data_IF_349756450200
#
_entry.id   IF_349756450200
#
_cell.length_a   1.000
_cell.length_b   1.000
_cell.length_c   1.000
_cell.angle_alpha   90.00
_cell.angle_beta   90.00
_cell.angle_gamma   90.00
#
_symmetry.space_group_name_H-M   'P 1'
#
loop_
_entity.id
_entity.type
_entity.pdbx_description
1 polymer ?
#
# COMPACT_ATOMS: atom_id res chain seq x y z
N UNK A 1 20.26 -12.79 18.10
CA UNK A 1 18.91 -11.48 17.95
C UNK A 1 18.04 -11.32 18.86
N UNK A 2 18.11 -10.24 19.55
CA UNK A 2 17.25 -9.86 20.81
C UNK A 2 16.43 -10.20 20.46
N UNK A 3 15.32 -10.96 21.22
CA UNK A 3 14.05 -10.84 21.08
C UNK A 3 13.18 -9.31 20.57
N UNK A 4 12.64 -9.22 19.61
CA UNK A 4 11.81 -8.37 19.29
C UNK A 4 10.54 -8.50 20.36
N UNK A 5 9.85 -9.18 20.46
CA UNK A 5 8.61 -9.09 21.55
C UNK A 5 9.44 -9.54 22.62
N UNK A 6 9.09 -8.57 24.08
CA UNK A 6 9.75 -9.07 25.72
C UNK A 6 8.23 -9.38 26.19
N UNK A 7 7.84 -9.62 27.55
CA UNK A 7 7.35 -9.40 28.74
C UNK A 7 7.52 -7.94 28.64
N UNK A 8 7.04 -7.07 29.33
CA UNK A 8 6.98 -5.79 29.49
C UNK A 8 6.25 -4.86 30.24
N UNK A 9 6.53 -3.49 30.61
CA UNK A 9 5.70 -3.02 31.76
C UNK A 9 4.37 -2.23 30.81
N UNK A 10 4.08 -2.71 29.97
CA UNK A 10 2.87 -2.32 28.77
C UNK A 10 1.62 -2.55 29.79
N UNK A 11 0.81 -0.98 30.29
CA UNK A 11 0.61 -0.57 30.81
C UNK A 11 -1.50 -0.68 30.45
N UNK A 12 -1.79 -1.23 29.16
CA UNK A 12 -2.91 -1.67 28.12
C UNK A 12 -3.46 -3.16 29.08
N UNK A 13 -4.82 -3.09 29.18
CA UNK A 13 -5.01 -4.46 29.82
C UNK A 13 -6.03 -4.07 31.02
N UNK A 14 -7.48 -4.69 31.52
CA UNK A 14 -7.73 -4.19 33.08
C UNK A 14 -6.73 -5.12 33.65
N UNK A 15 -6.40 -5.90 33.58
CA UNK A 15 -5.82 -6.94 34.59
C UNK A 15 -4.70 -7.06 35.23
N UNK A 16 -4.14 -6.16 34.73
CA UNK A 16 -2.89 -5.20 35.56
C UNK A 16 -3.19 -4.03 36.24
N UNK A 17 -4.71 -3.87 36.24
CA UNK A 17 -4.88 -2.91 37.43
C UNK A 17 -6.54 -3.16 37.62
N UNK A 18 -6.49 -4.58 38.99
CA UNK A 18 -7.54 -4.55 39.83
C UNK A 18 -8.48 -3.65 40.72
N UNK A 19 -7.35 -2.39 40.85
CA UNK A 19 -8.28 -1.48 41.77
C UNK A 19 -8.83 -0.40 40.83
N UNK A 20 -8.17 0.13 39.88
CA UNK A 20 -8.61 1.15 38.99
C UNK A 20 -9.88 0.59 38.22
N UNK A 21 -9.96 -0.66 38.07
CA UNK A 21 -11.23 -1.32 37.01
C UNK A 21 -12.20 -1.26 38.18
N UNK A 22 -12.49 -1.21 39.16
CA UNK A 22 -13.50 -1.14 40.33
C UNK A 22 -14.20 0.04 40.15
N UNK A 23 -13.47 1.09 40.36
CA UNK A 23 -13.91 2.47 40.50
C UNK A 23 -13.88 2.71 38.79
N UNK A 24 -13.54 2.83 37.90
CA UNK A 24 -13.87 2.87 36.59
C UNK A 24 -15.52 2.20 36.45
N UNK A 25 -16.05 1.11 36.49
CA UNK A 25 -16.90 0.35 36.79
C UNK A 25 -18.36 0.85 38.35
N UNK A 26 -18.06 1.63 38.96
CA UNK A 26 -18.50 2.41 39.77
C UNK A 26 -18.81 3.24 39.87
N UNK A 27 -17.54 4.14 39.01
CA UNK A 27 -18.23 5.50 38.10
C UNK A 27 -19.18 5.38 36.76
N UNK A 28 -18.78 4.08 35.90
CA UNK A 28 -19.60 3.61 34.96
C UNK A 28 -21.44 3.96 35.39
N UNK A 29 -21.63 3.15 36.37
CA UNK A 29 -22.92 3.14 37.11
C UNK A 29 -23.35 4.69 37.25
N UNK A 30 -22.50 5.39 37.88
CA UNK A 30 -23.14 6.38 38.39
C UNK A 30 -23.07 7.95 37.48
N UNK A 31 -22.47 7.71 36.28
CA UNK A 31 -22.22 8.88 35.21
C UNK A 31 -22.40 7.89 33.62
N UNK A 32 -23.58 7.51 33.59
CA UNK A 32 -23.83 6.97 32.39
C UNK A 32 -23.79 8.09 31.38
N UNK A 33 -23.59 7.04 30.63
CA UNK A 33 -23.65 8.02 28.78
C UNK A 33 -24.05 9.14 28.58
N UNK A 34 -23.76 10.21 27.94
CA UNK A 34 -24.53 11.70 28.18
C UNK A 34 -25.19 11.74 26.71
N UNK A 35 -25.52 10.54 26.28
CA UNK A 35 -26.49 10.25 25.04
C UNK A 35 -26.68 8.91 24.99
N UNK A 36 -28.40 8.98 24.84
CA UNK A 36 -28.52 7.40 25.01
C UNK A 36 -29.04 7.22 23.45
N UNK A 37 -28.06 7.68 22.18
CA UNK A 37 -27.66 6.97 20.93
C UNK A 37 -26.58 5.95 21.27
N UNK A 38 -26.44 5.31 19.94
CA UNK A 38 -26.18 4.43 19.88
C UNK A 38 -25.19 4.13 18.33
N UNK A 39 -24.37 3.64 17.76
CA UNK A 39 -23.40 3.94 16.29
C UNK A 39 -24.56 4.26 15.23
N UNK A 40 -25.58 4.62 15.20
CA UNK A 40 -26.39 4.68 14.23
C UNK A 40 -26.27 6.13 13.94
N UNK A 41 -25.74 7.36 15.03
CA UNK A 41 -26.12 8.59 14.55
C UNK A 41 -24.67 8.76 13.85
N UNK A 42 -23.46 8.44 14.51
CA UNK A 42 -22.03 8.50 13.66
C UNK A 42 -22.42 7.66 12.35
N UNK A 43 -22.96 6.65 12.20
CA UNK A 43 -23.82 6.41 10.80
C UNK A 43 -23.78 7.13 10.05
N UNK A 44 -25.41 7.92 10.38
CA UNK A 44 -26.33 8.88 9.48
C UNK A 44 -25.24 9.85 9.00
N UNK A 45 -24.33 10.41 10.34
CA UNK A 45 -23.41 11.59 10.15
C UNK A 45 -22.74 11.04 8.72
N UNK A 46 -21.99 10.12 8.83
CA UNK A 46 -21.18 9.25 7.57
C UNK A 46 -22.15 9.23 6.33
N UNK A 47 -22.97 9.09 6.41
CA UNK A 47 -23.92 9.28 5.34
C UNK A 47 -24.46 10.30 4.57
N UNK A 48 -24.47 11.09 5.37
CA UNK A 48 -24.95 12.52 5.01
C UNK A 48 -23.64 12.99 4.11
N UNK A 49 -22.52 12.91 4.80
CA UNK A 49 -21.20 13.13 4.16
C UNK A 49 -20.93 12.61 3.08
N UNK A 50 -21.17 11.36 2.65
CA UNK A 50 -20.76 10.41 1.52
C UNK A 50 -21.92 10.77 0.92
N UNK A 51 -23.48 11.31 0.67
CA UNK A 51 -24.07 11.58 -0.25
C UNK A 51 -23.86 12.76 -0.37
N UNK A 52 -23.41 13.96 0.29
CA UNK A 52 -22.66 14.77 -0.16
C UNK A 52 -21.59 15.39 -0.73
N UNK A 53 -20.84 14.51 -1.00
CA UNK A 53 -19.34 14.51 -1.52
C UNK A 53 -19.29 14.50 -2.60
N UNK A 54 -18.52 15.60 -3.13
CA UNK A 54 -17.80 15.04 -4.55
C UNK A 54 -16.66 14.34 -4.64
N UNK A 55 -16.45 14.33 -5.89
CA UNK A 55 -16.11 13.05 -6.55
C UNK A 55 -14.52 13.04 -5.74
N UNK A 56 -13.19 12.35 -5.66
CA UNK A 56 -12.13 12.75 -5.17
C UNK A 56 -11.04 13.27 -6.17
N UNK A 57 -11.52 13.27 -7.53
CA UNK A 57 -11.00 13.99 -8.56
C UNK A 57 -11.16 13.40 -10.15
N UNK A 58 -10.40 13.77 -10.69
CA UNK A 58 -10.35 13.29 -12.17
C UNK A 58 -9.15 13.29 -12.80
N UNK A 59 -8.96 12.29 -13.98
CA UNK A 59 -7.64 12.01 -14.95
C UNK A 59 -7.70 13.67 -15.81
N UNK A 60 -6.91 13.86 -15.52
CA UNK A 60 -6.76 15.18 -16.95
C UNK A 60 -7.07 14.98 -18.33
N UNK A 61 -7.35 15.51 -19.23
CA UNK A 61 -7.50 15.18 -20.54
C UNK A 61 -6.03 15.30 -21.15
N UNK A 62 -6.12 14.80 -21.92
CA UNK A 62 -4.72 14.26 -22.39
C UNK A 62 -4.10 15.45 -23.04
N UNK A 63 -2.55 15.87 -22.96
CA UNK A 63 -2.01 17.41 -23.15
C UNK A 63 -1.73 17.28 -24.83
N UNK A 64 -1.99 15.64 -25.27
CA UNK A 64 -1.60 16.18 -26.76
C UNK A 64 -2.38 15.77 -27.72
N UNK A 65 -2.34 16.14 -29.32
CA UNK A 65 -3.02 16.22 -29.91
C UNK A 65 -3.19 14.59 -30.72
N UNK A 66 -2.92 13.36 -30.74
CA UNK A 66 -3.01 12.12 -30.74
C UNK A 66 -3.36 11.41 -29.33
N UNK A 67 -3.35 11.96 -27.86
CA UNK A 67 -3.65 11.84 -27.08
C UNK A 67 -5.23 11.90 -27.31
N UNK A 68 -5.89 13.03 -27.44
CA UNK A 68 -6.79 13.80 -27.47
C UNK A 68 -7.93 12.34 -28.50
N UNK A 69 -7.56 12.65 -29.40
CA UNK A 69 -8.10 11.84 -30.52
C UNK A 69 -7.89 10.37 -30.32
N UNK A 70 -6.97 9.95 -30.02
CA UNK A 70 -7.03 8.45 -29.38
C UNK A 70 -8.12 8.20 -28.22
N UNK A 71 -8.26 8.93 -26.94
CA UNK A 71 -9.32 9.22 -26.11
C UNK A 71 -10.24 8.96 -26.50
N UNK A 72 -10.72 10.35 -27.18
CA UNK A 72 -12.00 10.20 -28.12
C UNK A 72 -12.75 9.29 -28.98
N UNK A 73 -11.65 8.08 -29.93
CA UNK A 73 -12.03 7.09 -30.89
C UNK A 73 -12.02 5.92 -29.62
N UNK A 74 -11.83 5.47 -28.74
CA UNK A 74 -12.20 4.78 -27.91
C UNK A 74 -13.39 5.21 -26.61
N UNK A 75 -13.71 6.06 -26.62
CA UNK A 75 -14.17 6.59 -26.22
C UNK A 75 -15.75 6.26 -26.99
N UNK A 76 -16.00 6.47 -28.34
CA UNK A 76 -16.68 6.01 -29.40
C UNK A 76 -17.19 4.48 -29.45
N UNK A 77 -15.72 3.85 -29.23
CA UNK A 77 -16.02 1.94 -29.38
C UNK A 77 -16.41 2.22 -27.90
N UNK A 78 -16.99 2.73 -27.00
CA UNK A 78 -17.64 2.26 -25.98
C UNK A 78 -16.69 1.98 -24.41
N UNK A 79 -15.58 2.31 -24.68
CA UNK A 79 -14.45 2.29 -23.49
C UNK A 79 -14.17 3.24 -22.55
N UNK A 80 -14.02 3.01 -21.45
CA UNK A 80 -13.43 4.21 -20.49
C UNK A 80 -11.70 4.52 -20.46
N UNK A 81 -11.20 5.26 -21.13
CA UNK A 81 -9.73 5.52 -21.81
C UNK A 81 -9.77 5.87 -20.41
N UNK A 82 -10.19 6.65 -19.72
CA UNK A 82 -9.84 7.58 -17.85
C UNK A 82 -9.79 6.86 -16.39
N UNK A 83 -10.76 5.36 -17.00
CA UNK A 83 -10.52 4.36 -15.71
C UNK A 83 -8.96 3.82 -16.26
N UNK A 84 -8.65 3.35 -17.56
CA UNK A 84 -7.19 2.91 -17.55
C UNK A 84 -6.28 3.77 -17.26
N UNK A 85 -5.97 4.72 -17.24
CA UNK A 85 -5.37 6.27 -17.26
C UNK A 85 -5.35 6.05 -15.94
N UNK A 86 -6.81 6.00 -14.93
CA UNK A 86 -6.60 6.52 -14.00
C UNK A 86 -5.90 4.90 -12.95
N UNK A 87 -6.08 3.87 -13.46
CA UNK A 87 -5.53 2.37 -12.71
C UNK A 87 -3.75 3.23 -13.15
N UNK A 88 -3.36 3.28 -14.28
CA UNK A 88 -2.00 3.82 -14.27
C UNK A 88 -1.17 4.84 -13.63
N UNK A 89 -1.77 5.46 -13.36
CA UNK A 89 -0.85 6.42 -12.35
C UNK A 89 -1.57 6.03 -11.39
N UNK A 90 -2.28 5.10 -10.60
CA UNK A 90 -2.23 4.46 -9.29
C UNK A 90 -1.07 3.42 -9.34
N UNK A 91 -0.46 2.83 -10.33
CA UNK A 91 0.25 2.13 -10.03
C UNK A 91 1.70 2.68 -10.26
N UNK A 92 1.70 4.12 -10.50
CA UNK A 92 3.28 5.12 -11.19
C UNK A 92 3.17 5.45 -9.85
N UNK A 93 2.16 5.77 -9.23
CA UNK A 93 2.29 6.50 -7.37
C UNK A 93 2.51 5.34 -6.26
N UNK A 94 2.34 3.76 -6.54
CA UNK A 94 2.39 3.00 -5.57
C UNK A 94 4.12 2.27 -6.46
N UNK A 95 4.71 2.23 -7.11
CA UNK A 95 6.12 1.46 -7.41
C UNK A 95 6.67 2.93 -6.90
N UNK A 96 6.43 4.04 -7.75
CA UNK A 96 7.63 5.34 -6.32
C UNK A 96 7.72 5.42 -4.87
N UNK A 97 6.57 4.33 -4.77
CA UNK A 97 6.53 4.71 -2.87
C UNK A 97 7.26 3.04 -3.09
N UNK A 98 7.18 2.09 -3.36
CA UNK A 98 7.78 0.90 -3.15
C UNK A 98 9.07 0.94 -3.31
N UNK A 99 9.63 1.68 -4.24
CA UNK A 99 10.88 2.39 -4.29
C UNK A 99 11.64 2.66 -2.66
N UNK A 100 10.69 3.92 -2.09
CA UNK A 100 10.99 4.13 -0.57
C UNK A 100 10.75 3.30 -0.13
N UNK A 101 9.70 2.66 0.40
CA UNK A 101 9.88 1.62 1.14
C UNK A 101 10.46 0.73 1.10
N UNK A 102 11.44 0.21 0.11
CA UNK A 102 12.77 -0.62 -0.25
C UNK A 102 13.85 -0.15 0.53
N UNK A 103 14.15 1.46 0.19
CA UNK A 103 14.94 1.98 0.65
C UNK A 103 15.17 2.28 2.30
N UNK A 104 14.16 2.41 3.19
CA UNK A 104 13.43 2.38 4.37
C UNK A 104 14.01 1.20 4.84
N UNK A 105 13.19 -0.09 4.07
CA UNK A 105 13.86 -1.48 4.19
C UNK A 105 15.23 -1.32 4.71
N UNK A 106 15.74 -1.76 3.83
CA UNK A 106 17.55 -1.50 3.66
C UNK A 106 18.26 -0.94 4.84
N UNK A 107 17.49 0.23 4.86
CA UNK A 107 18.07 1.14 6.29
C UNK A 107 17.87 0.47 7.76
N UNK A 108 16.75 0.01 7.48
CA UNK A 108 16.19 -0.83 8.74
C UNK A 108 17.21 -1.88 9.23
N UNK A 109 17.44 -3.05 7.89
CA UNK A 109 18.12 -4.17 7.66
C UNK A 109 19.65 -3.88 8.27
N UNK A 110 20.17 -2.49 7.51
CA UNK A 110 21.45 -2.49 7.95
C UNK A 110 21.55 -2.06 9.24
N UNK A 111 21.21 -1.42 9.89
CA UNK A 111 21.22 -0.45 11.38
C UNK A 111 20.76 -1.71 12.27
N UNK A 112 19.84 -2.68 12.15
CA UNK A 112 19.42 -3.94 13.15
C UNK A 112 21.12 -4.80 13.27
N UNK A 113 20.86 -4.98 14.89
CA UNK A 113 22.03 -5.63 15.12
C UNK A 113 22.03 -7.11 14.27
N UNK A 114 23.47 -7.40 14.11
CA UNK A 114 23.97 -8.91 13.38
C UNK A 114 22.75 -10.18 13.48
N UNK A 115 21.75 -10.33 13.49
CA UNK A 115 20.71 -11.22 13.37
C UNK A 115 19.51 -11.03 12.60
N UNK A 116 19.26 -9.92 11.63
CA UNK A 116 18.42 -10.11 10.96
C UNK A 116 19.40 -10.21 9.34
N UNK A 117 18.85 -11.81 9.00
CA UNK A 117 20.14 -12.45 8.15
C UNK A 117 19.32 -12.20 6.56
N UNK A 118 18.63 -10.96 6.37
CA UNK A 118 18.05 -10.44 5.24
C UNK A 118 18.71 -10.14 4.18
N UNK A 119 19.28 -10.78 2.89
CA UNK A 119 20.18 -10.89 2.11
C UNK A 119 19.82 -8.89 1.44
N UNK A 120 20.76 -8.10 2.46
CA UNK A 120 20.57 -6.45 1.76
C UNK A 120 20.83 -6.59 -0.21
N UNK A 121 22.20 -7.51 -0.71
CA UNK A 121 22.28 -7.44 -2.05
C UNK A 121 20.81 -7.42 -2.98
N UNK A 122 20.18 -8.15 -2.26
CA UNK A 122 18.95 -8.91 -2.89
C UNK A 122 17.33 -7.98 -2.41
N UNK A 123 17.96 -7.16 -1.33
CA UNK A 123 16.89 -5.72 -1.51
C UNK A 123 17.02 -4.86 -2.14
N UNK A 124 18.16 -4.42 -2.58
CA UNK A 124 18.82 -3.46 -3.75
C UNK A 124 18.57 -4.10 -4.80
N UNK A 125 18.61 -5.22 -5.08
CA UNK A 125 17.92 -6.13 -6.19
C UNK A 125 16.22 -5.39 -6.45
N UNK A 126 15.34 -5.85 -5.08
CA UNK A 126 14.28 -5.43 -5.29
C UNK A 126 13.89 -3.34 -5.50
N UNK A 127 14.95 -3.25 -4.86
CA UNK A 127 14.33 -1.99 -5.03
C UNK A 127 15.04 -0.70 -6.23
N UNK A 128 15.75 -1.55 -7.11
CA UNK A 128 15.97 -1.46 -8.60
C UNK A 128 14.90 -1.67 -9.54
N UNK A 129 14.48 -3.41 -9.67
CA UNK A 129 13.10 -3.60 -10.10
C UNK A 129 11.88 -2.70 -10.22
N UNK A 130 11.59 -2.03 -8.79
CA UNK A 130 10.62 -1.48 -8.70
C UNK A 130 10.85 0.42 -9.10
N UNK A 131 11.86 0.10 -9.01
CA UNK A 131 12.70 1.84 -9.61
C UNK A 131 12.06 1.59 -11.42
N UNK A 132 12.91 0.26 -12.31
CA UNK A 132 12.37 -0.05 -13.13
C UNK A 132 10.81 -0.04 -13.54
N UNK A 133 10.06 -0.33 -12.65
CA UNK A 133 8.71 -1.08 -13.46
C UNK A 133 7.98 0.76 -13.01
N UNK A 134 8.28 1.40 -12.02
CA UNK A 134 7.89 2.98 -12.30
C UNK A 134 8.36 3.46 -13.50
N UNK A 135 9.52 3.25 -13.86
CA UNK A 135 9.94 3.85 -15.46
C UNK A 135 8.94 3.14 -16.55
N UNK A 136 8.46 1.99 -16.55
CA UNK A 136 8.21 1.11 -17.40
C UNK A 136 6.58 1.73 -17.48
N UNK A 137 5.86 2.04 -16.22
CA UNK A 137 4.28 2.50 -16.12
C UNK A 137 4.47 4.15 -16.73
N UNK A 138 5.77 5.00 -16.42
CA UNK A 138 5.61 6.45 -16.47
C UNK A 138 5.84 6.22 -18.36
N UNK A 139 6.49 5.16 -18.83
CA UNK A 139 6.89 5.50 -20.34
C UNK A 139 5.56 5.12 -21.27
N UNK A 140 4.62 4.00 -20.76
CA UNK A 140 3.69 3.54 -21.29
C UNK A 140 2.52 4.88 -20.81
N UNK A 141 2.66 5.30 -19.81
CA UNK A 141 1.49 6.83 -20.13
C UNK A 141 1.72 8.12 -20.89
N UNK A 142 3.09 8.23 -21.10
CA UNK A 142 3.61 9.45 -22.29
C UNK A 142 3.48 8.47 -23.48
N UNK A 143 3.36 6.92 -24.17
CA UNK A 143 3.34 6.47 -24.84
C UNK A 143 1.69 6.62 -25.50
N UNK A 144 0.66 6.95 -24.62
CA UNK A 144 -0.63 6.91 -24.98
C UNK A 144 -1.25 8.50 -24.83
N UNK A 145 -0.09 9.19 -24.41
CA UNK A 145 -0.14 10.72 -24.71
C UNK A 145 -0.62 11.54 -23.34
N UNK A 146 -1.05 10.38 -21.93
CA UNK A 146 -1.02 11.19 -21.12
C UNK A 146 -0.26 12.00 -20.19
N UNK A 147 -0.43 12.78 -18.99
CA UNK A 147 0.97 12.97 -18.15
C UNK A 147 0.87 11.82 -16.96
N UNK A 148 2.29 11.44 -16.96
CA UNK A 148 2.35 10.79 -15.26
C UNK A 148 3.09 11.82 -14.44
N UNK A 149 2.46 12.67 -14.72
CA UNK A 149 3.00 13.87 -13.29
C UNK A 149 1.79 14.37 -12.66
N UNK A 150 0.83 13.49 -13.34
CA UNK A 150 -1.17 13.68 -12.83
C UNK A 150 -0.97 12.87 -11.40
N UNK A 151 -1.69 13.32 -10.47
CA UNK A 151 -2.30 12.40 -9.28
C UNK A 151 -3.57 12.65 -10.29
N UNK A 152 -3.95 11.29 -9.98
CA UNK A 152 -5.49 10.84 -10.75
C UNK A 152 -5.87 9.96 -8.93
N UNK A 153 -7.42 10.51 -9.30
CA UNK A 153 -8.07 9.65 -8.09
C UNK A 153 -7.54 8.73 -7.42
N UNK A 154 -7.40 7.53 -8.19
CA UNK A 154 -6.51 6.03 -7.77
C UNK A 154 -5.49 6.01 -7.36
N UNK A 155 -4.60 7.48 -7.80
CA UNK A 155 -3.15 7.14 -7.18
C UNK A 155 -2.92 7.97 -6.03
N UNK A 156 -3.87 8.83 -5.82
CA UNK A 156 -4.04 9.69 -4.31
C UNK A 156 -4.92 8.35 -3.33
N UNK A 157 -5.93 7.90 -3.81
CA UNK A 157 -6.58 6.83 -2.73
C UNK A 157 -4.94 5.98 -2.09
N UNK A 158 -4.27 5.65 -3.54
CA UNK A 158 -3.24 4.42 -3.14
C UNK A 158 -2.00 5.45 -1.97
N UNK A 159 -1.73 6.70 -2.20
CA UNK A 159 -1.13 7.74 -1.39
C UNK A 159 -1.57 7.89 -0.45
N UNK A 160 -2.59 7.37 0.04
CA UNK A 160 -3.09 7.40 1.38
C UNK A 160 -2.90 6.13 2.16
N UNK A 161 -3.35 5.13 1.27
CA UNK A 161 -3.58 4.19 1.65
C UNK A 161 -2.13 3.70 2.49
N UNK A 162 -0.73 3.96 1.07
CA UNK A 162 0.56 3.41 1.52
C UNK A 162 1.07 4.52 2.67
N UNK A 163 0.50 5.78 3.35
CA UNK A 163 1.23 6.37 4.58
C UNK A 163 1.34 5.43 5.56
N UNK A 164 0.42 4.65 5.65
CA UNK A 164 0.83 3.52 7.10
C UNK A 164 1.90 2.78 6.99
N UNK A 165 1.92 2.48 5.73
CA UNK A 165 3.25 1.34 5.62
C UNK A 165 4.36 2.16 5.66
N UNK A 166 4.85 3.30 4.93
CA UNK A 166 6.29 3.98 5.38
C UNK A 166 6.05 4.85 6.97
N UNK A 167 4.91 5.10 7.93
CA UNK A 167 4.98 5.28 9.32
C UNK A 167 5.58 3.73 10.19
N UNK A 168 5.36 2.61 9.53
CA UNK A 168 5.43 1.49 9.94
C UNK A 168 7.49 1.51 9.55
N UNK A 169 7.88 1.73 8.83
CA UNK A 169 8.47 1.26 8.16
C UNK A 169 10.05 2.52 9.02
N UNK A 170 9.63 3.79 8.93
CA UNK A 170 10.51 5.02 9.19
C UNK A 170 10.22 4.86 10.79
N UNK A 171 9.74 4.29 11.44
CA UNK A 171 9.26 4.55 12.81
C UNK A 171 10.69 4.16 13.48
N UNK A 172 11.47 3.91 14.05
CA UNK A 172 12.83 3.63 14.81
C UNK A 172 12.24 2.44 15.79
N UNK A 173 11.26 2.60 16.40
CA UNK A 173 10.79 1.79 17.47
C UNK A 173 10.53 0.10 16.45
N UNK A 174 10.20 0.49 15.74
CA UNK A 174 9.60 -1.37 14.70
C UNK A 174 11.07 -1.67 14.60
N UNK A 175 10.81 -3.27 14.95
CA UNK A 175 11.51 -4.08 14.17
C UNK A 175 11.52 -4.38 12.53
N UNK A 176 12.58 -5.41 12.05
CA UNK A 176 12.81 -6.03 10.87
C UNK A 176 11.72 -6.58 10.72
N UNK A 177 11.10 -7.02 11.36
CA UNK A 177 10.07 -8.34 11.86
C UNK A 177 8.62 -7.37 11.10
N UNK A 178 8.41 -6.58 12.45
CA UNK A 178 7.35 -5.23 11.53
C UNK A 178 7.40 -4.58 10.36
N UNK A 179 8.72 -4.33 10.16
CA UNK A 179 8.61 -3.61 8.20
C UNK A 179 8.87 -5.09 7.31
N UNK A 180 9.24 -6.21 7.42
CA UNK A 180 8.35 -7.40 6.56
C UNK A 180 7.02 -7.43 6.54
N UNK A 181 6.29 -7.30 7.52
CA UNK A 181 4.73 -7.41 7.68
C UNK A 181 4.55 -6.10 6.80
N UNK A 182 4.40 -4.92 7.17
CA UNK A 182 4.45 -4.04 6.30
C UNK A 182 4.63 -4.14 5.04
N UNK A 183 5.85 -4.63 4.69
CA UNK A 183 6.53 -4.72 3.51
C UNK A 183 5.25 -5.80 2.43
N UNK A 184 5.35 -7.44 3.82
CA UNK A 184 4.17 -8.08 2.53
C UNK A 184 2.63 -7.53 2.46
N UNK A 185 2.65 -6.53 3.25
CA UNK A 185 1.24 -6.18 2.46
C UNK A 185 1.14 -5.02 1.40
N UNK A 186 2.52 -4.45 1.13
CA UNK A 186 2.73 -3.91 0.13
C UNK A 186 3.12 -4.59 -1.17
N UNK A 187 3.73 -5.89 -1.33
CA UNK A 187 4.04 -6.81 -1.89
C UNK A 187 2.57 -7.53 -2.16
N UNK A 188 1.54 -7.59 -1.64
CA UNK A 188 0.58 -8.32 -1.97
C UNK A 188 -0.32 -7.30 -2.94
N UNK A 189 -0.69 -6.15 -2.26
CA UNK A 189 -0.93 -4.92 -3.08
C UNK A 189 -0.48 -4.86 -4.50
N UNK A 190 0.60 -4.92 -4.72
CA UNK A 190 1.29 -4.35 -5.81
C UNK A 190 0.70 -5.86 -6.69
N UNK A 191 1.62 -6.97 -6.02
CA UNK A 191 0.89 -7.99 -7.14
C UNK A 191 -0.38 -8.35 -7.56
N UNK A 192 -1.20 -7.67 -7.27
CA UNK A 192 -2.63 -7.36 -7.70
C UNK A 192 -3.23 -6.17 -8.44
N UNK A 193 -2.29 -5.35 -8.12
CA UNK A 193 -2.24 -4.27 -8.97
C UNK A 193 -1.86 -4.69 -10.47
N UNK A 194 -0.63 -5.25 -10.66
CA UNK A 194 0.07 -5.71 -12.15
C UNK A 194 -1.09 -6.57 -12.90
N UNK A 195 -1.74 -7.67 -11.86
CA UNK A 195 -2.63 -8.80 -12.64
C UNK A 195 -4.08 -7.73 -12.96
N UNK A 196 -4.55 -6.83 -12.30
CA UNK A 196 -5.41 -5.78 -13.13
C UNK A 196 -5.29 -5.31 -14.18
N UNK A 197 -3.77 -4.46 -14.19
CA UNK A 197 -2.88 -3.52 -15.46
C UNK A 197 -3.08 -4.57 -16.34
N UNK A 198 -2.54 -5.65 -16.68
CA UNK A 198 -2.48 -6.65 -17.59
C UNK A 198 -4.14 -7.08 -18.06
N UNK A 199 -5.07 -7.44 -17.48
CA UNK A 199 -6.31 -7.88 -17.31
C UNK A 199 -6.96 -6.51 -18.49
N UNK A 200 -6.64 -5.23 -17.77
CA UNK A 200 -6.92 -3.72 -18.16
C UNK A 200 -6.49 -3.49 -19.91
N UNK A 201 -5.22 -3.68 -19.91
CA UNK A 201 -4.33 -3.73 -21.40
C UNK A 201 -4.99 -4.84 -22.57
N UNK A 202 -4.95 -6.09 -21.90
CA UNK A 202 -5.81 -6.89 -22.77
C UNK A 202 -7.19 -6.79 -23.34
N UNK A 203 -8.27 -6.45 -22.56
CA UNK A 203 -9.24 -5.32 -22.45
C UNK A 203 -9.56 -4.27 -23.51
N UNK A 204 -8.01 -3.79 -23.55
CA UNK A 204 -8.21 -2.77 -24.58
C UNK A 204 -7.57 -3.03 -25.43
N UNK A 205 -7.02 -4.78 -25.92
CA UNK A 205 -6.59 -4.45 -27.02
C UNK A 205 -5.32 -4.31 -27.33
N UNK A 206 -4.13 -3.85 -25.95
CA UNK A 206 -2.98 -3.36 -25.76
C UNK A 206 -1.99 -4.76 -25.28
N UNK A 207 -2.02 -5.56 -26.59
CA UNK A 207 -1.31 -6.70 -26.26
C UNK A 207 0.00 -6.67 -25.78
N UNK A 208 0.92 -5.75 -26.62
CA UNK A 208 2.31 -5.55 -26.31
C UNK A 208 2.68 -4.79 -24.75
N UNK A 209 1.52 -4.18 -24.62
CA UNK A 209 1.51 -3.36 -22.63
C UNK A 209 1.14 -4.50 -22.03
N UNK A 210 0.34 -5.25 -22.47
CA UNK A 210 0.45 -6.25 -21.70
C UNK A 210 1.47 -7.57 -21.11
N UNK A 211 2.03 -7.87 -21.86
CA UNK A 211 3.72 -8.46 -21.96
C UNK A 211 4.31 -7.93 -21.48
N UNK A 212 4.78 -6.93 -21.21
CA UNK A 212 5.68 -5.63 -20.62
C UNK A 212 5.25 -6.00 -19.21
N UNK A 213 4.22 -5.85 -19.07
CA UNK A 213 3.47 -5.58 -17.62
C UNK A 213 3.53 -6.82 -16.96
N UNK A 214 3.74 -8.24 -17.88
CA UNK A 214 3.68 -9.43 -17.33
C UNK A 214 5.39 -9.97 -17.17
N UNK A 215 6.41 -8.97 -17.08
CA UNK A 215 7.63 -9.35 -16.88
C UNK A 215 7.70 -8.75 -15.60
N UNK A 216 6.97 -7.55 -15.04
CA UNK A 216 6.73 -6.89 -13.89
C UNK A 216 6.21 -7.66 -12.88
N UNK A 217 4.95 -8.40 -13.35
CA UNK A 217 4.16 -9.12 -12.64
C UNK A 217 5.49 -10.02 -12.04
N UNK A 218 6.27 -11.09 -12.45
CA UNK A 218 7.26 -12.17 -12.62
C UNK A 218 8.07 -11.47 -11.08
N UNK A 219 8.70 -10.51 -11.45
CA UNK A 219 9.61 -9.76 -10.44
C UNK A 219 8.93 -9.73 -9.11
N UNK A 220 7.61 -9.13 -9.05
CA UNK A 220 7.06 -8.94 -7.98
C UNK A 220 6.43 -10.44 -7.99
N UNK A 221 5.87 -11.60 -8.36
CA UNK A 221 5.73 -12.33 -7.42
C UNK A 221 7.22 -12.78 -6.69
N UNK A 222 8.12 -12.73 -7.37
CA UNK A 222 9.59 -13.42 -6.75
C UNK A 222 9.93 -12.53 -5.32
N UNK A 223 9.67 -10.89 -5.40
CA UNK A 223 8.89 -10.45 -3.93
C UNK A 223 8.64 -10.29 -3.20
N UNK A 224 7.43 -11.10 -3.33
CA UNK A 224 6.19 -11.43 -2.69
C UNK A 224 6.57 -12.66 -2.16
N UNK A 225 7.23 -13.58 -2.91
CA UNK A 225 7.61 -14.74 -2.35
C UNK A 225 8.69 -14.90 -0.92
N UNK A 226 9.78 -13.94 -1.42
CA UNK A 226 11.12 -13.57 -0.34
C UNK A 226 10.51 -13.16 0.70
N UNK A 227 9.56 -11.91 0.49
CA UNK A 227 9.61 -11.17 1.86
C UNK A 227 8.48 -11.85 2.75
N UNK A 228 7.57 -12.50 2.35
CA UNK A 228 7.19 -13.56 2.55
C UNK A 228 7.48 -14.78 3.37
N UNK A 229 8.43 -15.18 2.88
CA UNK A 229 9.18 -16.19 3.68
C UNK A 229 10.29 -15.44 4.71
N UNK A 230 10.71 -14.31 4.35
CA UNK A 230 11.55 -13.68 5.52
C UNK A 230 10.72 -13.73 6.48
N UNK A 231 9.58 -12.78 6.35
CA UNK A 231 8.70 -12.50 7.52
C UNK A 231 8.28 -13.81 8.45
N UNK A 232 8.40 -14.94 7.55
CA UNK A 232 7.56 -16.04 8.75
C UNK A 232 8.97 -16.67 9.19
N UNK A 233 9.94 -16.45 8.94
CA UNK A 233 11.03 -16.74 9.15
C UNK A 233 11.66 -16.09 11.02
N UNK A 234 11.17 -14.72 10.43
CA UNK A 234 11.50 -13.95 11.66
C UNK A 234 10.72 -14.23 13.05
N UNK A 235 9.55 -14.05 12.71
CA UNK A 235 8.06 -14.42 13.42
C UNK A 235 8.35 -15.74 14.38
N UNK A 236 8.60 -16.66 13.45
CA UNK A 236 8.81 -18.65 13.83
C UNK A 236 10.31 -18.19 15.12
N UNK A 237 11.24 -17.34 14.44
CA UNK A 237 12.28 -17.75 15.32
C UNK A 237 12.51 -16.46 16.55
N UNK A 238 11.34 -15.81 16.92
CA UNK A 238 11.05 -14.81 17.61
C UNK A 238 10.72 -15.44 18.68
N UNK A 239 9.13 -16.21 18.00
CA UNK A 239 8.29 -16.91 18.97
C UNK A 239 9.07 -18.24 19.95
N UNK A 240 9.15 -18.62 19.09
CA UNK A 240 9.82 -20.29 19.27
C UNK A 240 11.41 -20.47 19.68
N UNK A 241 11.79 -19.21 19.65
CA UNK A 241 13.61 -19.06 19.72
C UNK A 241 14.43 -20.02 19.13
N UNK A 242 13.96 -21.11 17.93
CA UNK A 242 15.10 -21.70 16.76
C UNK A 242 15.59 -20.99 15.68
#
# INVERSE_FOLDING_TARGET
MDKTTVLGKNRSGIDISPIDIKEMMALAKVTPASSSGDEQAIAQMRQEYIAGADVLGSVPLPSTLKGMASTAMEKLMGKSPEGFIDKLGCRLAFERTGVRLYDALITKCSAAPMGAHIPLDRLHEFRNEEFQHFKLVENVIRSIGADPTAQTPSADVDGVISLGLIQVLTDPRTSVAHCLEAMLTAELADNDGWRMLIMLAEKMGMEDMARDFQQALREEDEHLVSIRQWFKEMVIKDTVGT
#
